data_IF_991034592834
#
_entry.id   IF_991034592834
#
_cell.length_a   1.000
_cell.length_b   1.000
_cell.length_c   1.000
_cell.angle_alpha   90.00
_cell.angle_beta   90.00
_cell.angle_gamma   90.00
#
_symmetry.space_group_name_H-M   'P 1'
#
loop_
_entity.id
_entity.type
_entity.pdbx_description
1 polymer ?
#
# COMPACT_ATOMS: atom_id res chain seq x y z
N UNK A 1 -7.58 -66.69 -17.41
CA UNK A 1 -7.71 -65.77 -16.52
C UNK A 1 -7.27 -64.97 -15.54
N UNK A 2 -5.75 -64.77 -15.96
CA UNK A 2 -4.78 -63.95 -15.15
C UNK A 2 -4.57 -62.71 -16.09
N UNK A 3 -5.17 -62.64 -17.72
CA UNK A 3 -4.74 -61.79 -18.63
C UNK A 3 -5.41 -60.33 -18.11
N UNK A 4 -7.36 -60.63 -17.97
CA UNK A 4 -8.21 -60.04 -17.55
C UNK A 4 -8.49 -59.22 -15.98
N UNK A 5 -7.29 -59.70 -15.44
CA UNK A 5 -7.41 -59.04 -13.71
C UNK A 5 -6.59 -58.08 -14.05
N UNK A 6 -5.57 -57.89 -14.53
CA UNK A 6 -4.71 -56.25 -14.90
C UNK A 6 -4.68 -55.27 -15.20
N UNK A 7 -5.97 -55.34 -16.41
CA UNK A 7 -6.20 -54.46 -17.08
C UNK A 7 -7.54 -53.16 -16.14
N UNK A 8 -8.16 -54.11 -15.28
CA UNK A 8 -9.04 -53.34 -14.43
C UNK A 8 -8.26 -52.65 -13.19
N UNK A 9 -7.03 -53.09 -13.10
CA UNK A 9 -6.43 -52.65 -11.74
C UNK A 9 -5.64 -51.11 -12.14
N UNK A 10 -5.47 -51.01 -13.51
CA UNK A 10 -4.41 -50.02 -13.68
C UNK A 10 -5.58 -48.91 -14.25
N UNK A 11 -6.62 -49.30 -14.47
CA UNK A 11 -7.34 -48.06 -14.95
C UNK A 11 -7.91 -47.80 -13.56
N UNK A 12 -8.69 -48.26 -12.86
CA UNK A 12 -8.87 -47.94 -11.12
C UNK A 12 -7.87 -46.94 -10.55
N UNK A 13 -6.49 -47.84 -11.07
CA UNK A 13 -5.30 -46.98 -10.13
C UNK A 13 -5.20 -45.35 -10.79
N UNK A 14 -5.90 -44.98 -11.74
CA UNK A 14 -5.38 -44.33 -12.57
C UNK A 14 -6.87 -42.79 -12.26
N UNK A 15 -7.64 -43.68 -11.97
CA UNK A 15 -8.92 -42.93 -12.02
C UNK A 15 -9.22 -42.58 -10.62
N UNK A 16 -8.44 -43.11 -9.18
CA UNK A 16 -8.00 -42.85 -8.35
C UNK A 16 -7.15 -41.88 -7.86
N UNK A 17 -6.02 -41.95 -8.61
CA UNK A 17 -5.06 -40.63 -8.70
C UNK A 17 -5.55 -39.19 -9.01
N UNK A 18 -6.56 -39.58 -10.87
CA UNK A 18 -6.91 -38.53 -10.70
C UNK A 18 -8.09 -37.66 -9.86
N UNK A 19 -8.97 -38.32 -9.66
CA UNK A 19 -9.87 -38.05 -8.41
C UNK A 19 -9.32 -37.28 -7.33
N UNK A 20 -8.27 -37.82 -6.93
CA UNK A 20 -7.22 -37.52 -5.69
C UNK A 20 -6.84 -35.91 -6.20
N UNK A 21 -6.09 -35.94 -7.20
CA UNK A 21 -5.98 -34.32 -8.00
C UNK A 21 -6.59 -33.75 -7.82
N UNK A 22 -8.25 -34.05 -8.29
CA UNK A 22 -9.12 -32.66 -8.42
C UNK A 22 -9.51 -32.57 -7.04
N UNK A 23 -9.51 -33.18 -5.71
CA UNK A 23 -9.90 -33.27 -5.01
C UNK A 23 -8.27 -31.89 -3.63
N UNK A 24 -7.23 -32.31 -4.25
CA UNK A 24 -6.09 -31.29 -3.92
C UNK A 24 -6.42 -30.14 -4.31
N UNK A 25 -6.63 -30.18 -5.36
CA UNK A 25 -6.91 -29.20 -6.32
C UNK A 25 -7.94 -28.04 -5.99
N UNK A 26 -9.29 -28.88 -5.69
CA UNK A 26 -10.59 -28.17 -4.95
C UNK A 26 -10.09 -27.94 -3.36
N UNK A 27 -9.04 -28.50 -2.70
CA UNK A 27 -8.50 -28.45 -1.29
C UNK A 27 -8.05 -27.28 -1.02
N UNK A 28 -7.45 -27.09 -2.10
CA UNK A 28 -6.46 -25.56 -2.04
C UNK A 28 -7.11 -24.30 -2.72
N UNK A 29 -7.92 -24.62 -3.59
CA UNK A 29 -9.03 -23.30 -4.26
C UNK A 29 -9.71 -23.12 -3.18
N UNK A 30 -10.58 -24.25 -2.07
CA UNK A 30 -11.13 -23.80 -0.95
C UNK A 30 -10.37 -23.26 0.09
N UNK A 31 -9.46 -23.94 0.47
CA UNK A 31 -8.41 -22.83 1.65
C UNK A 31 -7.94 -21.54 1.37
N UNK A 32 -7.91 -21.21 -0.37
CA UNK A 32 -7.74 -19.79 -0.72
C UNK A 32 -8.79 -19.08 -0.45
N UNK A 33 -9.94 -19.43 -1.13
CA UNK A 33 -11.59 -18.83 -0.29
C UNK A 33 -11.78 -18.58 0.97
N UNK A 34 -11.18 -19.46 1.78
CA UNK A 34 -11.05 -19.25 3.16
C UNK A 34 -10.10 -18.41 3.72
N UNK A 35 -9.22 -18.26 3.89
CA UNK A 35 -8.27 -17.32 3.49
C UNK A 35 -8.73 -16.33 3.53
N UNK A 36 -8.73 -15.86 2.27
CA UNK A 36 -9.47 -14.38 1.16
C UNK A 36 -10.64 -14.12 2.26
N UNK A 37 -11.86 -14.87 2.79
CA UNK A 37 -12.92 -14.54 3.50
C UNK A 37 -12.44 -14.32 5.14
N UNK A 38 -11.87 -14.90 5.87
CA UNK A 38 -11.02 -14.65 6.49
C UNK A 38 -10.20 -13.57 7.16
N UNK A 39 -8.99 -13.78 5.94
CA UNK A 39 -8.51 -12.51 5.52
C UNK A 39 -9.32 -11.19 5.31
N UNK A 40 -10.72 -10.66 4.13
CA UNK A 40 -11.94 -9.69 4.59
C UNK A 40 -12.52 -9.60 6.12
N UNK A 41 -12.59 -10.91 6.89
CA UNK A 41 -12.98 -10.10 8.09
C UNK A 41 -12.14 -9.62 9.21
N UNK A 42 -10.95 -9.94 8.96
CA UNK A 42 -9.94 -9.44 9.86
C UNK A 42 -9.57 -7.88 9.19
N UNK A 43 -9.58 -7.56 7.90
CA UNK A 43 -9.18 -6.75 6.83
C UNK A 43 -9.98 -5.77 7.53
N UNK A 44 -11.57 -5.72 7.62
CA UNK A 44 -12.05 -4.78 7.72
C UNK A 44 -11.82 -3.81 8.92
N UNK A 45 -11.05 -3.78 10.32
CA UNK A 45 -10.14 -2.93 10.86
C UNK A 45 -8.90 -2.26 10.78
N UNK A 46 -8.17 -3.40 9.96
CA UNK A 46 -6.96 -3.27 9.40
C UNK A 46 -6.35 -2.26 8.32
N UNK A 47 -7.02 -2.79 7.47
CA UNK A 47 -7.97 -1.80 6.08
C UNK A 47 -8.32 -0.50 6.61
N UNK A 48 -8.98 0.13 7.56
CA UNK A 48 -8.94 1.33 7.64
C UNK A 48 -7.24 2.04 8.11
N UNK A 49 -7.01 1.24 8.93
CA UNK A 49 -5.05 1.93 9.08
C UNK A 49 -3.73 1.86 8.14
N UNK A 50 -4.38 0.62 7.07
CA UNK A 50 -3.79 0.37 5.92
C UNK A 50 -4.10 1.93 4.75
N UNK A 51 -5.48 2.12 5.08
CA UNK A 51 -5.64 3.46 4.12
C UNK A 51 -4.65 4.29 3.47
N UNK A 52 -4.10 4.71 2.74
CA UNK A 52 -3.28 5.21 2.03
C UNK A 52 -4.05 6.59 1.66
N UNK A 53 -3.75 8.02 2.08
CA UNK A 53 -4.62 9.19 1.90
C UNK A 53 -3.32 9.77 0.46
N UNK A 54 -4.15 9.53 -0.61
CA UNK A 54 -3.50 9.40 -1.98
C UNK A 54 -4.10 10.47 -2.39
N UNK A 55 -3.16 11.14 -3.42
CA UNK A 55 -3.15 13.14 -3.16
C UNK A 55 -2.52 12.69 -4.99
N UNK A 56 -3.13 13.23 -5.49
CA UNK A 56 -2.82 13.85 -6.93
C UNK A 56 -1.71 14.36 -7.25
N UNK A 57 -0.59 14.14 -8.30
CA UNK A 57 0.83 14.99 -8.19
C UNK A 57 0.44 16.07 -9.57
N UNK A 58 0.05 17.21 -9.59
CA UNK A 58 -0.23 18.41 -10.88
C UNK A 58 0.99 18.04 -11.75
N UNK A 59 2.26 17.87 -11.42
CA UNK A 59 3.41 18.12 -11.59
C UNK A 59 4.07 16.69 -12.65
N UNK A 60 2.96 15.77 -12.18
CA UNK A 60 3.43 14.14 -13.26
C UNK A 60 2.37 14.23 -13.89
N UNK A 61 1.26 15.02 -14.21
CA UNK A 61 0.13 14.57 -14.91
C UNK A 61 0.04 15.06 -16.46
N UNK A 62 0.00 14.47 -17.16
CA UNK A 62 -0.07 15.29 -18.75
C UNK A 62 -1.00 16.14 -18.99
N UNK A 63 0.22 17.32 -19.86
CA UNK A 63 -0.77 18.52 -19.98
C UNK A 63 -2.56 18.32 -20.35
N UNK A 64 -2.69 16.92 -20.68
CA UNK A 64 -4.33 16.82 -21.12
C UNK A 64 -5.08 16.45 -19.90
N UNK A 65 -4.45 16.47 -18.84
CA UNK A 65 -5.25 16.08 -17.35
C UNK A 65 -5.33 17.32 -17.10
N UNK A 66 -6.73 17.24 -16.28
CA UNK A 66 -7.14 18.27 -15.65
C UNK A 66 -7.18 17.56 -14.15
N UNK A 67 -6.00 18.15 -13.00
CA UNK A 67 -6.27 17.76 -11.70
C UNK A 67 -7.20 18.76 -10.46
N UNK A 68 -8.02 18.36 -10.01
CA UNK A 68 -8.96 19.49 -9.44
C UNK A 68 -8.22 20.15 -8.62
N UNK A 69 -8.77 20.87 -7.56
CA UNK A 69 -8.19 21.78 -6.73
C UNK A 69 -7.75 20.98 -5.38
N UNK A 70 -8.53 20.07 -5.50
CA UNK A 70 -8.26 18.91 -3.58
C UNK A 70 -7.36 18.10 -4.08
N UNK A 71 -7.04 17.91 -5.69
CA UNK A 71 -6.01 17.21 -6.04
C UNK A 71 -6.47 15.76 -5.88
N UNK A 72 -8.01 15.21 -5.77
CA UNK A 72 -8.52 14.20 -5.75
C UNK A 72 -9.18 13.53 -6.98
N UNK A 73 -9.55 14.83 -7.64
CA UNK A 73 -9.83 14.26 -9.00
C UNK A 73 -8.97 14.57 -10.41
N UNK A 74 -9.18 13.44 -11.29
CA UNK A 74 -8.57 13.92 -12.28
C UNK A 74 -9.36 13.77 -13.43
N UNK A 75 -9.17 14.75 -15.15
CA UNK A 75 -10.80 14.70 -15.50
C UNK A 75 -9.43 14.85 -16.84
N UNK A 76 -10.14 14.18 -18.25
CA UNK A 76 -9.46 14.51 -19.41
C UNK A 76 -10.03 16.01 -19.87
N UNK A 77 -9.02 16.74 -20.74
CA UNK A 77 -9.16 17.86 -21.42
C UNK A 77 -9.65 17.75 -22.78
N UNK A 78 -10.55 18.67 -23.47
CA UNK A 78 -10.52 18.85 -25.07
C UNK A 78 -9.22 18.76 -25.41
N UNK A 79 -8.14 19.57 -24.99
CA UNK A 79 -7.19 19.74 -25.24
C UNK A 79 -5.73 19.73 -24.73
N UNK A 80 -4.73 19.45 -24.85
CA UNK A 80 -3.77 19.44 -23.99
C UNK A 80 -3.52 21.06 -23.32
N UNK A 81 -2.78 21.38 -22.45
CA UNK A 81 -2.74 22.84 -21.81
C UNK A 81 -1.34 22.90 -22.15
N UNK A 82 -0.90 24.08 -22.75
CA UNK A 82 0.09 24.79 -22.16
C UNK A 82 1.23 24.74 -20.90
N UNK A 83 1.91 24.16 -20.78
CA UNK A 83 2.82 23.81 -19.43
C UNK A 83 4.26 24.15 -19.99
N UNK A 84 4.47 24.37 -18.83
CA UNK A 84 6.66 24.04 -18.94
C UNK A 84 7.23 23.08 -19.19
N UNK A 85 8.23 23.00 -19.49
CA UNK A 85 8.91 21.26 -19.05
C UNK A 85 9.35 20.65 -17.70
N UNK A 86 8.73 19.87 -17.48
CA UNK A 86 9.12 19.09 -16.09
C UNK A 86 9.60 17.69 -15.84
N UNK A 87 10.79 17.47 -15.66
CA UNK A 87 11.45 15.92 -15.84
C UNK A 87 10.24 15.04 -15.19
N UNK A 88 9.43 15.15 -14.18
CA UNK A 88 8.13 14.22 -13.28
C UNK A 88 7.05 14.37 -14.46
N UNK A 89 6.78 15.05 -15.39
CA UNK A 89 5.84 15.24 -15.78
C UNK A 89 5.66 14.14 -17.18
N UNK A 90 4.35 12.99 -17.22
CA UNK A 90 3.88 12.21 -18.16
C UNK A 90 4.25 12.99 -19.92
N UNK A 91 4.96 12.48 -20.76
CA UNK A 91 4.38 13.78 -21.88
C UNK A 91 3.53 12.66 -23.11
N UNK A 92 3.35 11.54 -23.31
CA UNK A 92 2.67 10.78 -23.78
C UNK A 92 1.86 10.14 -23.17
N UNK A 93 2.03 9.52 -22.58
CA UNK A 93 0.93 8.90 -21.36
C UNK A 93 -0.50 9.60 -20.57
N UNK A 94 -1.39 9.48 -20.70
CA UNK A 94 -2.45 10.50 -20.09
C UNK A 94 -2.40 9.38 -18.80
N UNK A 95 -1.69 10.27 -18.25
CA UNK A 95 -1.03 9.71 -16.62
C UNK A 95 -0.72 10.78 -15.87
N UNK A 96 -1.28 10.45 -14.19
CA UNK A 96 -0.86 11.44 -12.72
C UNK A 96 -0.64 10.57 -12.19
N UNK A 97 0.59 10.47 -11.67
CA UNK A 97 0.88 9.94 -10.11
C UNK A 97 0.02 10.39 -8.40
N UNK A 98 -0.17 9.64 -7.83
CA UNK A 98 0.05 10.30 -6.30
C UNK A 98 0.76 11.00 -6.03
N UNK A 99 1.26 11.76 -5.11
CA UNK A 99 2.14 12.71 -4.29
C UNK A 99 3.32 11.52 -3.87
N UNK A 100 2.67 10.83 -3.10
CA UNK A 100 3.24 9.79 -1.96
C UNK A 100 3.67 8.28 -2.44
N UNK A 101 4.79 8.00 -2.49
CA UNK A 101 5.36 6.67 -2.94
C UNK A 101 5.48 5.57 -2.17
N UNK A 102 5.57 4.29 -2.12
CA UNK A 102 5.75 3.47 -0.93
C UNK A 102 6.69 2.71 -1.05
N UNK A 103 7.82 2.08 -0.35
CA UNK A 103 8.99 1.58 -0.51
C UNK A 103 9.01 0.59 0.78
N UNK A 104 8.16 0.19 1.41
CA UNK A 104 7.64 -1.15 2.32
C UNK A 104 5.83 -1.01 2.85
N UNK A 105 5.60 -1.88 3.21
CA UNK A 105 4.41 -2.04 4.01
C UNK A 105 2.96 -2.59 3.15
N UNK A 106 1.98 -2.56 3.79
CA UNK A 106 1.01 -2.47 3.28
C UNK A 106 0.05 -1.65 3.26
N UNK A 107 -0.80 -1.27 1.82
CA UNK A 107 -1.26 0.05 1.59
C UNK A 107 -2.81 -0.20 0.98
N UNK A 108 -3.39 0.67 1.06
CA UNK A 108 -4.76 0.68 0.44
C UNK A 108 -5.05 1.88 0.06
N UNK A 109 -6.16 2.37 -0.99
CA UNK A 109 -6.40 3.39 -1.42
C UNK A 109 -8.20 2.93 -2.21
N UNK A 110 -9.04 3.72 -2.30
CA UNK A 110 -10.69 3.42 -3.17
C UNK A 110 -10.39 4.52 -4.02
N UNK A 111 -10.70 3.79 -5.16
CA UNK A 111 -10.82 5.23 -6.40
C UNK A 111 -12.10 4.41 -6.81
N UNK A 112 -13.10 5.72 -7.02
CA UNK A 112 -14.62 6.25 -7.48
C UNK A 112 -14.36 6.26 -9.02
N UNK A 113 -14.91 5.31 -9.96
CA UNK A 113 -14.78 4.91 -11.46
C UNK A 113 -16.40 5.45 -11.63
N UNK A 114 -16.95 5.62 -11.04
CA UNK A 114 -18.31 5.57 -11.34
C UNK A 114 -18.96 5.11 -12.70
N UNK A 115 -19.51 5.44 -13.57
CA UNK A 115 -19.92 4.82 -14.59
C UNK A 115 -19.10 5.26 -16.23
N UNK A 116 -17.76 5.62 -15.77
CA UNK A 116 -16.77 6.05 -16.34
C UNK A 116 -16.71 4.58 -17.48
N UNK A 117 -16.40 4.87 -18.44
CA UNK A 117 -16.06 4.11 -20.04
C UNK A 117 -14.60 3.38 -19.86
N UNK A 118 -13.85 4.16 -19.72
CA UNK A 118 -12.32 4.12 -19.87
C UNK A 118 -11.21 4.39 -19.19
N UNK A 119 -11.28 3.63 -17.89
CA UNK A 119 -10.16 3.57 -16.65
C UNK A 119 -9.55 2.96 -17.02
N UNK A 120 -7.82 3.30 -16.38
CA UNK A 120 -7.00 2.36 -15.80
C UNK A 120 -5.81 2.65 -14.22
N UNK A 121 -6.13 1.93 -13.15
CA UNK A 121 -5.61 2.22 -12.37
C UNK A 121 -4.63 1.13 -11.90
N UNK A 122 -3.70 1.78 -11.18
CA UNK A 122 -2.58 0.57 -10.13
C UNK A 122 -1.72 1.26 -9.45
N UNK A 123 -0.48 0.27 -9.62
CA UNK A 123 0.84 0.86 -8.94
C UNK A 123 1.69 1.25 -10.76
N UNK A 124 3.00 2.18 -10.17
CA UNK A 124 4.11 2.04 -10.86
C UNK A 124 5.26 2.05 -10.62
N UNK A 125 6.55 1.82 -10.88
CA UNK A 125 8.06 2.14 -10.32
C UNK A 125 7.95 3.45 -10.42
N UNK A 126 9.49 4.37 -9.67
CA UNK A 126 9.58 5.60 -9.84
C UNK A 126 9.99 5.63 -11.23
N UNK A 127 10.89 4.47 -11.98
CA UNK A 127 11.99 4.88 -12.70
C UNK A 127 11.10 4.94 -14.49
N UNK A 128 9.66 4.51 -14.26
CA UNK A 128 8.88 4.50 -15.58
C UNK A 128 9.81 5.33 -16.71
N UNK A 129 9.43 5.27 -17.41
CA UNK A 129 9.48 6.09 -19.07
C UNK A 129 8.39 6.72 -19.07
N UNK A 130 8.58 8.29 -18.92
CA UNK A 130 7.79 9.28 -18.88
C UNK A 130 7.56 9.88 -20.18
N UNK A 131 8.97 9.76 -20.75
CA UNK A 131 9.08 10.95 -22.35
C UNK A 131 8.67 10.24 -23.36
N UNK A 132 9.21 8.42 -23.67
CA UNK A 132 9.41 8.39 -24.64
C UNK A 132 7.71 7.83 -24.91
N UNK A 133 7.10 8.07 -26.16
CA UNK A 133 5.89 7.38 -26.48
C UNK A 133 6.01 5.99 -26.92
N UNK A 134 4.81 5.23 -26.78
CA UNK A 134 4.96 4.17 -27.55
C UNK A 134 5.52 2.80 -26.54
N UNK A 135 6.07 3.19 -25.46
CA UNK A 135 6.44 1.65 -24.58
C UNK A 135 4.83 1.66 -23.05
N UNK A 136 4.91 0.06 -23.74
CA UNK A 136 3.27 -0.48 -23.16
C UNK A 136 3.58 -0.23 -22.21
N UNK A 137 2.36 0.23 -20.79
CA UNK A 137 2.22 -0.13 -19.50
C UNK A 137 1.93 -2.06 -19.06
N UNK A 138 3.03 -2.34 -18.65
CA UNK A 138 3.12 -3.71 -18.72
C UNK A 138 4.14 -3.76 -17.67
N UNK A 139 3.74 -5.00 -16.67
CA UNK A 139 4.58 -5.15 -15.35
C UNK A 139 6.24 -4.72 -15.84
N UNK A 140 6.72 -5.25 -17.46
CA UNK A 140 8.07 -5.71 -17.96
C UNK A 140 8.51 -4.19 -17.68
N UNK A 141 7.34 -2.88 -18.28
CA UNK A 141 8.07 -1.47 -17.61
C UNK A 141 7.32 -0.68 -16.39
N UNK A 142 7.43 -1.53 -15.77
CA UNK A 142 7.37 -1.31 -14.54
C UNK A 142 5.85 -0.76 -13.69
N UNK A 143 4.50 -1.19 -14.65
CA UNK A 143 3.21 -0.56 -14.72
C UNK A 143 2.51 -2.33 -14.49
N UNK A 144 2.03 -2.04 -12.87
CA UNK A 144 0.77 -2.98 -12.53
C UNK A 144 -0.50 -2.37 -12.48
N UNK A 145 -1.27 -2.62 -13.74
CA UNK A 145 -2.14 -1.68 -13.64
C UNK A 145 -3.24 -2.31 -14.52
N UNK A 146 -4.82 -2.48 -13.99
CA UNK A 146 -5.84 -3.30 -14.35
C UNK A 146 -7.09 -1.95 -14.64
N UNK A 147 -8.29 -2.37 -15.40
CA UNK A 147 -8.79 -1.23 -16.40
C UNK A 147 -9.63 -1.48 -16.94
N UNK A 148 -10.49 -0.68 -17.24
CA UNK A 148 -11.50 -0.49 -18.39
C UNK A 148 -11.64 -0.68 -19.88
N UNK A 149 -11.45 -0.47 -20.78
CA UNK A 149 -11.22 -0.32 -21.88
C UNK A 149 -12.59 -0.86 -22.71
N UNK A 150 -13.11 0.15 -23.42
CA UNK A 150 -14.60 -0.09 -24.61
C UNK A 150 -15.60 -0.70 -23.64
N UNK A 151 -15.63 -0.44 -22.35
CA UNK A 151 -17.19 -0.52 -21.52
C UNK A 151 -17.07 -2.77 -21.25
N UNK A 152 -16.39 -3.30 -21.84
CA UNK A 152 -16.69 -4.66 -22.01
C UNK A 152 -15.04 -5.56 -21.85
N UNK A 153 -13.78 -5.09 -21.67
CA UNK A 153 -12.84 -5.95 -21.07
C UNK A 153 -12.46 -5.49 -19.88
N UNK A 154 -11.89 -6.48 -18.75
CA UNK A 154 -12.06 -6.46 -17.42
C UNK A 154 -13.42 -5.73 -16.59
N UNK A 155 -14.46 -6.18 -16.93
CA UNK A 155 -15.66 -5.54 -16.13
C UNK A 155 -15.32 -5.91 -14.63
N UNK A 156 -14.78 -5.53 -13.87
CA UNK A 156 -15.59 -5.00 -12.37
C UNK A 156 -16.76 -3.81 -12.83
N UNK A 157 -17.96 -4.71 -12.97
CA UNK A 157 -18.99 -3.69 -12.83
C UNK A 157 -19.22 -3.01 -11.36
N UNK A 158 -18.61 -2.51 -11.19
CA UNK A 158 -18.12 -1.66 -9.89
C UNK A 158 -18.12 -0.36 -10.21
N UNK A 159 -18.62 0.84 -8.99
CA UNK A 159 -18.50 1.78 -9.27
C UNK A 159 -17.59 2.51 -8.27
N UNK A 160 -16.78 1.25 -8.16
CA UNK A 160 -15.37 2.11 -6.79
C UNK A 160 -14.52 0.59 -6.57
N UNK A 161 -13.55 0.81 -6.85
CA UNK A 161 -12.40 -0.05 -6.83
C UNK A 161 -11.15 0.30 -6.21
N UNK A 162 -10.88 -0.71 -5.24
CA UNK A 162 -9.89 -0.92 -4.05
C UNK A 162 -8.78 -1.55 -4.65
N UNK A 163 -7.86 -0.53 -4.34
CA UNK A 163 -6.41 -0.94 -4.65
C UNK A 163 -5.44 -1.52 -3.49
N UNK A 164 -4.86 -2.73 -3.84
CA UNK A 164 -4.00 -3.10 -2.02
C UNK A 164 -2.76 -2.96 -2.81
N UNK A 165 -1.61 -2.99 -2.27
CA UNK A 165 -0.09 -3.31 -2.60
C UNK A 165 0.00 -3.62 -0.66
N UNK A 166 0.56 -4.99 -1.07
CA UNK A 166 1.37 -5.57 -0.39
C UNK A 166 3.00 -5.67 -0.77
N UNK A 167 3.95 -4.65 -0.50
CA UNK A 167 5.10 -4.04 -0.93
C UNK A 167 5.86 -5.28 -0.68
N UNK A 168 6.11 -6.22 0.73
CA UNK A 168 7.14 -7.17 0.96
C UNK A 168 6.72 -8.74 0.29
N UNK A 169 5.24 -9.28 0.11
CA UNK A 169 4.77 -10.23 -0.59
C UNK A 169 5.06 -9.82 -2.12
N UNK A 170 5.03 -8.74 -2.94
CA UNK A 170 4.88 -8.30 -4.05
C UNK A 170 3.57 -8.77 -4.43
N UNK A 171 2.21 -8.52 -4.31
CA UNK A 171 1.38 -8.27 -4.03
C UNK A 171 0.37 -7.00 -4.75
N UNK A 172 -0.35 -7.07 -5.78
CA UNK A 172 -0.52 -5.42 -6.38
C UNK A 172 -2.15 -6.04 -6.65
N UNK A 173 -3.43 -6.23 -5.39
CA UNK A 173 -4.43 -6.59 -5.71
C UNK A 173 -5.47 -5.62 -5.66
N UNK A 174 -6.71 -6.06 -6.42
CA UNK A 174 -7.89 -5.23 -6.90
C UNK A 174 -8.96 -5.81 -6.38
N UNK A 175 -9.79 -4.95 -6.07
CA UNK A 175 -11.11 -5.89 -5.22
C UNK A 175 -12.67 -4.22 -5.74
N UNK A 176 -13.25 -5.01 -5.90
CA UNK A 176 -14.92 -3.81 -5.57
C UNK A 176 -14.80 -3.85 -4.58
N UNK A 177 -14.58 -2.13 -4.32
CA UNK A 177 -15.18 -1.78 -3.00
C UNK A 177 -16.32 -1.20 -2.29
N UNK A 178 -17.10 -2.11 -3.28
CA UNK A 178 -18.61 -1.79 -2.85
C UNK A 178 -19.41 -3.49 -2.20
N UNK A 179 -18.65 -4.06 -2.86
CA UNK A 179 -19.19 -5.62 -2.39
C UNK A 179 -18.55 -6.67 -1.66
N UNK A 180 -17.05 -5.92 -1.59
CA UNK A 180 -15.71 -6.67 -1.50
C UNK A 180 -15.44 -7.42 -2.10
N UNK A 181 -16.08 -8.07 -3.49
CA UNK A 181 -15.63 -8.96 -4.47
C UNK A 181 -13.90 -8.83 -4.85
N UNK A 182 -13.39 -9.67 -5.55
CA UNK A 182 -12.27 -9.93 -5.57
C UNK A 182 -12.08 -9.78 -7.57
N UNK A 183 -11.13 -8.77 -7.81
CA UNK A 183 -11.24 -8.90 -9.49
C UNK A 183 -9.78 -9.10 -9.83
N UNK A 184 -8.87 -8.99 -9.51
CA UNK A 184 -7.50 -9.30 -9.81
C UNK A 184 -6.19 -9.10 -8.81
N UNK A 185 -5.30 -9.65 -9.29
CA UNK A 185 -3.98 -9.80 -8.10
C UNK A 185 -2.72 -10.10 -9.15
N UNK A 186 -2.23 -8.87 -9.26
CA UNK A 186 -0.25 -9.59 -9.63
C UNK A 186 0.40 -10.16 -9.04
N UNK A 187 0.86 -11.11 -8.83
CA UNK A 187 1.44 -11.68 -7.62
C UNK A 187 3.02 -12.12 -7.65
N UNK A 188 3.53 -11.98 -6.54
CA UNK A 188 4.96 -12.26 -6.46
C UNK A 188 6.10 -11.06 -7.71
N UNK A 189 5.70 -10.08 -7.35
CA UNK A 189 6.58 -8.69 -7.71
C UNK A 189 8.07 -8.38 -7.19
N UNK A 190 8.98 -8.83 -7.61
CA UNK A 190 10.51 -7.66 -6.97
C UNK A 190 10.02 -6.85 -7.50
N UNK A 191 9.85 -5.91 -6.49
CA UNK A 191 9.75 -4.33 -6.32
C UNK A 191 11.47 -3.79 -6.01
N UNK A 192 12.27 -3.53 -6.80
CA UNK A 192 13.40 -3.29 -6.77
C UNK A 192 13.64 -1.34 -6.44
N UNK A 193 12.71 -0.60 -6.24
CA UNK A 193 12.54 0.55 -5.67
C UNK A 193 10.63 1.11 -4.94
N UNK A 194 11.14 2.92 -5.35
CA UNK A 194 9.85 3.08 -5.21
C UNK A 194 8.75 3.01 -5.73
N UNK A 195 7.04 2.68 -5.66
CA UNK A 195 6.54 2.62 -5.75
C UNK A 195 5.32 3.66 -5.84
N UNK A 196 4.69 4.27 -7.17
CA UNK A 196 3.49 4.89 -6.93
C UNK A 196 2.56 4.50 -7.45
N UNK A 197 1.14 5.11 -6.81
CA UNK A 197 0.01 4.94 -7.41
C UNK A 197 -0.43 5.34 -8.66
N UNK A 198 -0.82 5.13 -9.48
CA UNK A 198 -0.91 5.64 -11.21
C UNK A 198 -2.37 5.43 -11.45
N UNK A 199 -2.80 6.29 -12.02
CA UNK A 199 -4.27 6.77 -12.62
C UNK A 199 -3.86 7.27 -14.25
N UNK A 200 -4.84 6.84 -15.27
CA UNK A 200 -4.74 6.64 -16.65
C UNK A 200 -6.17 7.19 -16.91
N UNK A 201 -6.52 8.11 -17.92
CA UNK A 201 -7.96 8.15 -18.51
C UNK A 201 -7.61 8.49 -19.79
N UNK A 202 -8.23 7.95 -21.51
CA UNK A 202 -8.03 8.54 -22.04
C UNK A 202 -9.37 9.05 -22.85
N UNK A 203 -10.45 8.66 -22.25
CA UNK A 203 -11.65 8.94 -23.16
C UNK A 203 -12.09 10.73 -22.75
N UNK A 204 -13.07 11.50 -23.40
CA UNK A 204 -13.54 12.32 -23.03
C UNK A 204 -15.06 12.05 -22.29
N UNK A 205 -15.03 12.36 -21.21
CA UNK A 205 -16.56 11.54 -20.47
C UNK A 205 -16.53 12.37 -19.81
N UNK A 206 -17.97 12.52 -19.13
CA UNK A 206 -18.59 13.49 -17.94
C UNK A 206 -17.85 13.14 -16.95
N UNK A 207 -17.74 11.76 -16.65
CA UNK A 207 -17.27 11.16 -15.03
C UNK A 207 -15.82 11.70 -15.00
N UNK A 208 -15.65 11.76 -14.01
CA UNK A 208 -14.11 11.83 -13.15
C UNK A 208 -13.51 10.90 -12.94
N UNK A 209 -12.40 10.43 -12.60
CA UNK A 209 -11.67 9.43 -11.54
C UNK A 209 -11.29 10.58 -10.06
N UNK A 210 -12.10 9.41 -9.33
CA UNK A 210 -11.94 10.21 -7.91
C UNK A 210 -11.32 9.77 -6.75
N UNK A 211 -10.54 9.67 -6.48
CA UNK A 211 -9.12 8.88 -5.00
C UNK A 211 -10.36 9.33 -3.64
N UNK A 212 -11.03 8.35 -3.60
CA UNK A 212 -11.73 8.17 -2.15
C UNK A 212 -11.01 8.55 -0.99
N UNK A 213 -11.33 9.47 -0.18
CA UNK A 213 -10.24 10.21 1.14
C UNK A 213 -10.68 9.09 2.13
N UNK A 214 -9.56 9.41 3.39
CA UNK A 214 -9.76 8.41 4.29
C UNK A 214 -10.72 9.47 5.06
N UNK A 215 -11.59 7.98 5.58
CA UNK A 215 -12.37 8.86 7.17
C UNK A 215 -11.58 9.30 8.08
N UNK A 216 -11.29 10.75 8.55
CA UNK A 216 -11.32 11.39 9.47
C UNK A 216 -12.22 10.62 10.74
N UNK A 217 -11.16 9.82 11.60
CA UNK A 217 -11.79 9.28 13.05
C UNK A 217 -12.09 10.49 13.37
N UNK A 218 -13.09 10.25 14.19
CA UNK A 218 -13.54 11.62 14.88
C UNK A 218 -12.92 12.04 15.96
N UNK A 219 -11.72 12.57 16.22
CA UNK A 219 -10.60 12.84 17.40
C UNK A 219 -11.61 12.95 18.44
N UNK A 220 -12.25 12.29 19.24
CA UNK A 220 -12.70 12.41 20.75
C UNK A 220 -11.52 13.35 21.15
N UNK A 221 -12.21 14.66 21.03
CA UNK A 221 -11.62 15.54 22.17
C UNK A 221 -11.75 15.21 23.38
N UNK A 222 -10.49 14.90 23.74
CA UNK A 222 -10.11 15.01 25.35
C UNK A 222 -10.19 16.20 25.92
N UNK A 223 -11.20 16.34 26.56
CA UNK A 223 -11.76 17.48 27.16
C UNK A 223 -10.59 17.80 28.30
N UNK A 224 -9.74 18.67 28.58
CA UNK A 224 -9.19 18.63 29.79
C UNK A 224 -9.81 18.39 30.88
N UNK A 225 -10.62 19.05 31.11
CA UNK A 225 -11.17 19.72 32.27
C UNK A 225 -12.04 17.99 33.29
N UNK A 226 -11.57 16.87 33.01
CA UNK A 226 -11.47 15.55 33.85
C UNK A 226 -10.46 15.16 34.56
N UNK A 227 -9.49 15.78 34.83
CA UNK A 227 -8.74 15.12 35.94
C UNK A 227 -8.90 15.64 37.35
N UNK A 228 -10.18 15.23 37.84
CA UNK A 228 -10.24 15.32 39.50
C UNK A 228 -8.43 15.06 40.10
N UNK A 229 -7.61 16.00 41.10
CA UNK A 229 -6.92 15.57 41.46
C UNK A 229 -6.79 14.69 42.50
N UNK A 230 -6.29 13.45 42.77
CA UNK A 230 -6.30 12.37 43.76
C UNK A 230 -5.47 13.06 45.07
N UNK A 231 -6.74 12.83 46.04
CA UNK A 231 -6.40 13.21 47.20
C UNK A 231 -4.98 12.62 47.96
N UNK A 232 -3.94 12.65 48.39
CA UNK A 232 -3.08 11.90 48.97
C UNK A 232 -3.32 10.85 50.49
N UNK A 233 -3.33 9.73 49.90
CA UNK A 233 -3.65 8.62 51.11
C UNK A 233 -3.27 9.19 52.45
N UNK A 234 -3.73 9.11 53.63
CA UNK A 234 -3.41 9.28 55.19
C UNK A 234 -3.10 8.15 55.06
N UNK A 235 -1.65 7.68 55.32
CA UNK A 235 -1.58 6.39 56.32
C UNK A 235 -1.45 5.98 57.43
N UNK A 236 -2.58 5.58 57.75
CA UNK A 236 -2.85 4.74 59.69
C UNK A 236 -1.73 4.49 60.10
N UNK A 237 -1.05 4.70 60.87
CA UNK A 237 0.09 4.64 61.84
C UNK A 237 -0.81 3.33 62.83
N UNK A 238 -0.12 2.37 62.85
CA UNK A 238 -0.37 0.71 63.76
C UNK A 238 0.90 1.27 64.83
N UNK A 239 0.66 1.10 66.28
CA UNK A 239 1.24 1.08 67.49
C UNK A 239 2.12 -0.43 67.28
N UNK A 240 3.36 -0.69 67.44
CA UNK A 240 4.26 -1.81 67.60
C UNK A 240 5.16 -1.24 68.84
N UNK A 241 5.32 -2.29 69.82
CA UNK A 241 5.98 -2.09 70.63
C UNK A 241 7.25 -2.31 70.65
N UNK A 242 8.13 -1.20 71.59
CA UNK A 242 9.64 -1.98 71.78
C UNK A 242 10.15 -2.90 71.18
N UNK A 243 11.69 -2.63 71.30
CA UNK A 243 12.82 -2.44 72.18
C UNK A 243 14.17 -2.44 71.27
N UNK A 244 14.99 -2.10 72.40
CA UNK A 244 15.97 -1.20 72.49
C UNK A 244 17.67 -1.62 71.36
N UNK A 245 17.94 -0.68 71.15
CA UNK A 245 19.62 -0.53 71.02
C UNK A 245 20.52 -0.56 69.81
N UNK A 246 21.14 0.53 69.56
CA UNK A 246 22.46 0.01 68.55
C UNK A 246 22.99 0.61 67.90
N UNK A 247 23.80 1.63 68.40
CA UNK A 247 24.79 2.94 67.52
C UNK A 247 25.48 2.50 66.24
N UNK A 248 25.97 3.34 64.98
CA UNK A 248 25.81 3.49 63.66
C UNK A 248 27.08 3.36 62.80
N UNK A 249 27.27 3.12 61.71
CA UNK A 249 28.49 3.63 60.88
C UNK A 249 28.25 3.18 59.56
N UNK A 250 28.57 3.53 57.81
CA UNK A 250 29.84 3.90 57.77
C UNK A 250 29.24 4.44 56.45
N UNK A 251 29.86 6.00 56.12
CA UNK A 251 29.76 5.80 54.45
C UNK A 251 30.44 5.14 53.28
N UNK A 252 30.30 5.55 52.26
CA UNK A 252 30.54 5.36 50.74
C UNK A 252 30.29 6.15 49.79
N UNK A 253 30.97 7.42 49.67
CA UNK A 253 31.80 8.10 48.62
C UNK A 253 31.14 7.72 47.12
N UNK A 254 30.69 9.11 46.33
CA UNK A 254 30.42 8.92 44.96
C UNK A 254 32.03 8.83 44.56
N UNK A 255 32.32 8.72 42.85
CA UNK A 255 32.59 9.26 42.34
C UNK A 255 32.72 9.11 40.77
N UNK A 256 32.01 10.20 40.17
CA UNK A 256 31.74 10.54 38.56
C UNK A 256 32.73 11.11 37.78
N UNK A 257 33.32 10.58 36.75
CA UNK A 257 33.58 11.42 35.50
C UNK A 257 34.99 11.28 35.80
N UNK A 258 36.05 11.40 34.50
CA UNK A 258 35.65 12.43 33.25
C UNK A 258 35.82 11.78 31.82
N UNK A 259 35.35 12.57 30.59
CA UNK A 259 35.84 12.98 29.32
C UNK A 259 36.65 13.36 28.77
N UNK A 260 37.03 13.52 27.70
CA UNK A 260 37.93 14.53 26.92
C UNK A 260 38.88 14.11 25.63
N UNK A 261 39.69 14.59 24.91
CA UNK A 261 39.00 15.59 23.85
C UNK A 261 39.97 14.86 22.55
N UNK A 262 39.94 15.45 21.38
CA UNK A 262 40.60 16.03 20.36
C UNK A 262 40.02 15.93 19.13
N UNK A 263 40.30 17.34 18.27
CA UNK A 263 40.26 17.71 17.21
C UNK A 263 41.61 17.56 16.14
N UNK A 264 41.82 17.37 14.50
CA UNK A 264 42.22 18.33 14.19
C UNK A 264 42.37 18.24 12.85
N UNK A 265 42.26 19.13 12.00
CA UNK A 265 42.16 20.08 10.57
C UNK A 265 42.84 19.04 9.53
N UNK A 266 42.31 18.99 8.28
CA UNK A 266 42.75 19.61 6.78
C UNK A 266 43.84 20.19 6.57
N UNK A 267 44.63 19.91 4.93
CA UNK A 267 43.85 20.80 3.61
C UNK A 267 44.26 20.10 2.26
N UNK A 268 43.59 21.11 1.75
CA UNK A 268 42.83 20.78 0.49
C UNK A 268 44.19 21.02 -0.71
N UNK A 269 44.10 20.41 -1.75
CA UNK A 269 44.49 20.37 -3.37
C UNK A 269 43.81 20.23 -4.42
N UNK A 270 43.94 21.54 -4.90
CA UNK A 270 43.19 22.09 -7.08
C UNK A 270 44.19 20.96 -7.73
N UNK A 271 43.61 20.71 -8.59
CA UNK A 271 44.31 20.73 -9.91
C UNK A 271 43.09 20.66 -11.79
N UNK A 272 43.50 21.49 -12.53
CA UNK A 272 42.98 21.60 -13.33
C UNK A 272 43.87 21.81 -14.79
N UNK A 273 43.37 20.57 -15.70
CA UNK A 273 43.83 21.51 -17.26
C UNK A 273 44.31 19.90 -18.05
N UNK A 274 43.53 20.25 -19.38
CA UNK A 274 43.08 19.38 -20.23
C UNK A 274 44.52 19.64 -21.12
N UNK A 275 45.00 19.00 -22.67
CA UNK A 275 44.14 18.86 -23.98
C UNK A 275 43.18 18.07 -24.47
#
# INVERSE_FOLDING_TARGET
YWQKSKQNCIGASFFLWRQQKEIIALSRETEREQEMKERGYSATKQEISLRADVILDPDTANPILLVSEDQRTVQRAEEPRDMPDNPERFEWRYCVLGCGSFTSGRHYWEVEVGDRKEWHIGVCSKNVERKKGWVKMTPENGYWTMGLTDGNKYQALTEKVGVFLDYETGDVSFYNAVDGSHIHTFLDICFSGPVYPVFRILTLEPTALTICPVPKGVERSLDPDLVAPAHPLETLVAPGLANESGEPQAEVTSLLLPAQPGADSLPLHSNQAEP
#
